data_IF_458190534324
#
_entry.id   IF_458190534324
#
_cell.length_a   1.000
_cell.length_b   1.000
_cell.length_c   1.000
_cell.angle_alpha   90.00
_cell.angle_beta   90.00
_cell.angle_gamma   90.00
#
_symmetry.space_group_name_H-M   'P 1'
#
loop_
_entity.id
_entity.type
_entity.pdbx_description
1 polymer ?
#
# COMPACT_ATOMS: atom_id res chain seq x y z
N UNK A 1 31.23 -21.65 5.93
CA UNK A 1 31.96 -20.22 6.84
C UNK A 1 30.92 -19.10 6.30
N UNK A 2 31.62 -18.60 4.80
CA UNK A 2 30.73 -17.69 3.79
C UNK A 2 29.37 -17.47 4.12
N UNK A 3 28.59 -18.80 3.60
CA UNK A 3 27.48 -18.90 3.43
C UNK A 3 26.65 -19.04 4.84
N UNK A 4 27.34 -19.00 5.99
CA UNK A 4 26.46 -18.79 7.34
C UNK A 4 26.79 -17.80 7.71
N UNK A 5 27.72 -17.23 7.36
CA UNK A 5 28.02 -15.47 8.06
C UNK A 5 26.83 -14.55 6.94
N UNK A 6 26.65 -14.99 5.53
CA UNK A 6 25.76 -13.96 4.66
C UNK A 6 24.66 -14.14 5.26
N UNK A 7 23.64 -15.63 5.67
CA UNK A 7 22.96 -15.66 6.15
C UNK A 7 22.22 -14.98 7.54
N UNK A 8 23.37 -15.16 8.09
CA UNK A 8 23.19 -14.05 9.75
C UNK A 8 23.53 -12.86 9.16
N UNK A 9 23.66 -12.53 8.28
CA UNK A 9 23.87 -10.97 7.95
C UNK A 9 22.70 -10.73 7.51
N UNK A 10 21.63 -11.66 6.41
CA UNK A 10 20.57 -11.31 5.79
C UNK A 10 19.51 -11.09 6.56
N UNK A 11 19.50 -12.61 7.60
CA UNK A 11 18.43 -12.43 9.23
C UNK A 11 18.30 -11.35 9.52
N UNK A 12 17.10 -10.81 9.40
CA UNK A 12 16.19 -9.99 10.15
C UNK A 12 15.75 -10.39 10.95
N UNK A 13 16.50 -9.97 12.03
CA UNK A 13 16.20 -10.26 13.30
C UNK A 13 14.74 -9.69 13.88
N UNK A 14 14.07 -10.67 14.61
CA UNK A 14 12.53 -10.42 15.51
C UNK A 14 12.61 -8.91 15.84
N UNK A 15 13.83 -8.12 16.80
CA UNK A 15 13.93 -7.13 17.03
C UNK A 15 13.57 -5.70 16.36
N UNK A 16 14.28 -6.25 14.47
CA UNK A 16 14.33 -5.52 13.32
C UNK A 16 12.69 -4.70 13.05
N UNK A 17 12.34 -6.56 13.03
CA UNK A 17 10.33 -6.34 12.93
C UNK A 17 9.73 -5.67 13.70
N UNK A 18 10.16 -5.54 15.30
CA UNK A 18 9.56 -5.20 16.41
C UNK A 18 9.93 -3.80 16.14
N UNK A 19 10.91 -2.96 15.93
CA UNK A 19 11.59 -1.60 15.69
C UNK A 19 10.81 -0.81 14.45
N UNK A 20 10.40 -2.03 13.41
CA UNK A 20 9.94 -1.06 12.50
C UNK A 20 8.40 -1.08 12.85
N UNK A 21 7.78 -2.38 13.70
CA UNK A 21 6.58 -2.01 14.43
C UNK A 21 6.07 -0.63 15.26
N UNK A 22 7.51 -0.47 16.03
CA UNK A 22 7.31 0.37 16.84
C UNK A 22 7.07 1.86 16.25
N UNK A 23 7.88 2.33 15.18
CA UNK A 23 7.05 2.99 14.25
C UNK A 23 5.98 3.29 13.53
N UNK A 24 5.56 2.19 13.65
CA UNK A 24 3.71 2.38 12.98
C UNK A 24 2.80 2.83 14.40
N UNK A 25 3.53 3.04 14.94
CA UNK A 25 2.41 2.51 16.81
C UNK A 25 2.04 3.72 16.84
N UNK A 26 1.81 4.72 16.54
CA UNK A 26 0.42 5.33 16.49
C UNK A 26 -0.64 5.10 15.98
N UNK A 27 -1.36 4.86 16.98
CA UNK A 27 -2.65 3.94 16.96
C UNK A 27 -3.59 4.66 16.00
N UNK A 28 -3.55 3.70 14.84
CA UNK A 28 -4.56 4.33 13.43
C UNK A 28 -6.33 4.73 14.11
N UNK A 29 -5.86 6.21 13.36
CA UNK A 29 -7.76 6.46 13.85
C UNK A 29 -8.49 5.96 12.51
N UNK A 30 -9.93 5.48 13.12
CA UNK A 30 -10.85 4.93 12.10
C UNK A 30 -11.02 6.38 11.29
N UNK A 31 -11.06 6.40 10.24
CA UNK A 31 -11.08 7.53 9.42
C UNK A 31 -12.34 7.85 9.10
N UNK A 32 -12.80 8.51 9.09
CA UNK A 32 -14.41 9.65 9.18
C UNK A 32 -15.28 9.38 7.89
N UNK A 33 -14.41 8.22 7.21
CA UNK A 33 -15.00 8.14 5.96
C UNK A 33 -15.31 6.42 5.74
N UNK A 34 -14.91 5.67 6.73
CA UNK A 34 -14.75 4.49 6.74
C UNK A 34 -16.23 3.41 7.20
N UNK A 35 -17.30 4.16 7.75
CA UNK A 35 -18.17 3.69 7.78
C UNK A 35 -19.44 3.67 6.50
N UNK A 36 -19.18 5.18 6.15
CA UNK A 36 -20.00 5.77 4.79
C UNK A 36 -19.25 5.98 3.24
N UNK A 37 -18.04 4.63 3.65
CA UNK A 37 -17.62 4.97 1.71
C UNK A 37 -18.47 4.36 0.79
N UNK A 38 -18.63 5.43 -0.23
CA UNK A 38 -19.21 4.84 -1.39
C UNK A 38 -18.59 4.10 -1.99
N UNK A 39 -18.96 2.64 -2.74
CA UNK A 39 -18.47 1.63 -3.46
C UNK A 39 -19.40 2.07 -4.69
N UNK A 40 -18.59 1.95 -5.94
CA UNK A 40 -19.34 2.24 -7.24
C UNK A 40 -19.21 0.66 -7.58
N UNK A 41 -20.31 0.25 -8.24
CA UNK A 41 -20.40 -1.14 -9.60
C UNK A 41 -19.90 -0.28 -10.73
N UNK A 42 -19.03 -0.86 -10.96
CA UNK A 42 -18.36 -0.49 -12.35
C UNK A 42 -18.18 -1.62 -13.18
N UNK A 43 -18.56 -2.53 -12.79
CA UNK A 43 -17.67 -4.20 -12.72
C UNK A 43 -16.33 -4.58 -13.07
N UNK A 44 -15.21 -3.78 -12.08
CA UNK A 44 -14.08 -3.92 -11.89
C UNK A 44 -13.88 -4.84 -10.81
N UNK A 45 -13.10 -6.38 -11.52
CA UNK A 45 -12.50 -7.31 -10.52
C UNK A 45 -11.65 -7.52 -9.98
N UNK A 46 -10.45 -7.22 -8.98
CA UNK A 46 -9.34 -6.89 -8.82
C UNK A 46 -8.71 -8.20 -8.67
N UNK A 47 -7.81 -8.80 -9.52
CA UNK A 47 -7.10 -10.27 -9.87
C UNK A 47 -6.07 -9.85 -7.94
N UNK A 48 -5.90 -11.29 -7.48
CA UNK A 48 -4.49 -11.46 -6.14
C UNK A 48 -3.71 -11.27 -6.47
N UNK A 49 -3.02 -10.78 -7.65
CA UNK A 49 -1.75 -10.33 -8.07
C UNK A 49 -1.45 -9.86 -9.51
N UNK A 50 -0.08 -9.64 -9.73
CA UNK A 50 -0.10 -9.36 -11.37
C UNK A 50 -0.34 -7.50 -11.31
N UNK A 51 -0.73 -7.15 -10.52
CA UNK A 51 -1.24 -5.47 -10.40
C UNK A 51 -0.20 -4.67 -11.30
N UNK A 52 -0.66 -3.53 -11.88
CA UNK A 52 -0.41 -2.06 -12.77
C UNK A 52 -0.62 -1.08 -12.20
N UNK A 53 0.05 -0.06 -12.36
CA UNK A 53 -0.38 1.12 -12.48
C UNK A 53 -1.50 1.40 -13.63
N UNK A 54 -3.02 2.11 -13.55
CA UNK A 54 -3.48 1.93 -14.79
C UNK A 54 -3.37 3.31 -15.85
N UNK A 55 -1.84 4.26 -15.08
CA UNK A 55 -1.70 5.74 -15.94
C UNK A 55 -0.44 5.35 -16.24
N UNK A 56 0.33 4.21 -15.60
CA UNK A 56 1.93 3.54 -15.95
C UNK A 56 2.52 2.81 -16.02
N UNK A 57 3.57 2.39 -16.09
CA UNK A 57 4.26 0.70 -16.20
C UNK A 57 4.48 0.40 -14.69
N UNK A 58 4.51 0.99 -13.59
CA UNK A 58 4.97 0.45 -12.35
C UNK A 58 3.88 -0.06 -11.60
N UNK A 59 4.68 -1.05 -11.36
CA UNK A 59 3.95 -2.93 -10.68
C UNK A 59 4.19 -2.76 -9.33
N UNK A 60 5.18 -1.65 -8.65
CA UNK A 60 5.53 -1.53 -7.34
C UNK A 60 4.49 0.00 -7.21
N UNK A 61 4.50 -0.50 -5.81
CA UNK A 61 3.70 0.75 -4.58
C UNK A 61 2.42 1.51 -5.10
N UNK A 62 2.02 0.24 -5.34
CA UNK A 62 0.41 0.35 -5.78
C UNK A 62 -0.53 0.60 -4.59
N UNK A 63 -1.29 1.52 -5.23
CA UNK A 63 -2.79 1.98 -4.07
C UNK A 63 -4.02 1.83 -4.84
N UNK A 64 -5.10 0.82 -4.13
CA UNK A 64 -6.40 0.21 -5.05
C UNK A 64 -7.40 1.47 -4.30
N UNK A 65 -8.12 2.19 -5.39
CA UNK A 65 -8.92 3.10 -4.18
C UNK A 65 -10.25 2.29 -4.18
N UNK A 66 -11.32 2.33 -2.88
CA UNK A 66 -11.90 1.59 -2.17
C UNK A 66 -13.23 1.85 -2.86
N UNK A 67 -13.67 2.75 -3.34
CA UNK A 67 -14.75 3.84 -4.26
C UNK A 67 -14.79 2.87 -5.50
N UNK A 68 -13.84 2.81 -6.37
CA UNK A 68 -13.85 2.32 -7.70
C UNK A 68 -13.12 1.24 -8.11
N UNK A 69 -12.00 0.73 -7.48
CA UNK A 69 -11.00 0.01 -7.89
C UNK A 69 -10.00 -0.10 -8.53
N UNK A 70 -9.89 1.85 -8.81
CA UNK A 70 -8.84 2.13 -9.31
C UNK A 70 -7.28 1.65 -8.98
N UNK A 71 -6.64 0.95 -9.68
CA UNK A 71 -5.38 0.71 -8.78
C UNK A 71 -4.26 1.60 -10.01
N UNK A 72 -3.48 2.47 -8.80
CA UNK A 72 -2.85 3.56 -9.48
C UNK A 72 -1.63 3.36 -8.33
N UNK A 73 -0.47 3.81 -8.95
CA UNK A 73 0.79 4.27 -8.26
C UNK A 73 0.96 5.36 -7.18
N UNK A 74 1.66 4.92 -6.05
CA UNK A 74 1.96 6.14 -4.99
C UNK A 74 2.55 7.62 -5.14
N UNK A 75 2.50 8.31 -4.14
CA UNK A 75 3.50 9.49 -4.05
C UNK A 75 4.94 9.58 -4.78
N UNK A 76 5.83 10.23 -5.73
CA UNK A 76 6.92 11.05 -5.83
C UNK A 76 7.57 11.31 -4.40
N UNK A 77 8.40 10.49 -4.19
CA UNK A 77 8.84 11.23 -2.69
C UNK A 77 9.92 12.37 -3.41
N UNK A 78 10.72 13.32 -2.62
CA UNK A 78 11.88 14.22 -2.43
C UNK A 78 13.07 13.94 -3.26
N UNK A 79 13.27 12.92 -2.78
CA UNK A 79 14.91 12.15 -3.10
C UNK A 79 14.57 11.05 -4.51
N UNK A 80 13.36 11.14 -5.36
CA UNK A 80 13.09 10.59 -6.92
C UNK A 80 12.71 9.65 -5.87
N UNK A 81 12.53 8.30 -5.09
CA UNK A 81 12.19 7.20 -4.74
C UNK A 81 10.46 7.39 -4.70
N UNK A 82 10.16 6.20 -4.89
CA UNK A 82 8.24 6.19 -4.87
C UNK A 82 7.52 5.79 -5.86
N UNK A 83 6.64 6.58 -6.18
CA UNK A 83 5.33 6.54 -7.49
C UNK A 83 5.38 7.66 -7.85
N UNK A 84 4.65 7.51 -9.14
CA UNK A 84 5.10 8.89 -10.00
C UNK A 84 3.46 9.79 -9.61
N UNK A 85 3.21 9.65 -8.26
CA UNK A 85 1.90 10.73 -7.96
C UNK A 85 0.28 10.35 -8.65
N UNK A 86 -0.07 9.31 -8.98
CA UNK A 86 -1.33 9.21 -10.14
C UNK A 86 -2.36 8.97 -8.49
N UNK A 87 -2.28 8.40 -7.98
CA UNK A 87 -3.44 7.84 -6.74
C UNK A 87 -3.44 9.47 -6.16
N UNK A 88 -2.33 10.22 -5.87
CA UNK A 88 -3.41 11.39 -5.41
C UNK A 88 -3.35 12.54 -6.40
N UNK A 89 -2.95 12.30 -7.78
CA UNK A 89 -4.07 13.11 -8.94
C UNK A 89 -5.16 12.50 -9.10
N UNK A 90 -5.34 11.44 -8.81
CA UNK A 90 -6.64 10.49 -9.11
C UNK A 90 -7.54 11.02 -8.02
N UNK A 91 -7.13 11.30 -6.73
CA UNK A 91 -7.96 11.88 -5.55
C UNK A 91 -8.49 12.91 -5.70
N UNK A 92 -7.24 13.99 -5.89
CA UNK A 92 -7.62 15.60 -6.67
C UNK A 92 -8.75 15.70 -7.94
N UNK A 93 -8.45 14.53 -8.58
CA UNK A 93 -9.96 14.82 -9.67
C UNK A 93 -11.41 14.43 -9.26
N UNK A 94 -10.84 13.04 -8.50
CA UNK A 94 -12.56 12.38 -7.90
C UNK A 94 -13.24 12.74 -6.43
N UNK A 95 -12.29 12.66 -5.40
CA UNK A 95 -12.14 13.29 -4.11
C UNK A 95 -12.44 12.01 -3.53
N UNK A 96 -11.99 10.33 -3.95
CA UNK A 96 -12.26 9.25 -3.60
C UNK A 96 -11.62 9.19 -2.51
N UNK A 97 -11.53 9.33 -1.25
CA UNK A 97 -10.96 9.41 -0.34
C UNK A 97 -9.95 8.43 0.48
N UNK A 98 -10.19 7.09 0.32
CA UNK A 98 -9.46 6.01 0.37
C UNK A 98 -9.14 4.94 -0.50
N UNK A 99 -7.85 4.74 -0.28
CA UNK A 99 -7.19 3.81 -0.38
C UNK A 99 -6.58 2.86 0.01
N UNK A 100 -6.30 1.76 -0.34
CA UNK A 100 -5.50 0.61 0.28
C UNK A 100 -4.07 0.06 -0.07
N UNK A 101 -2.85 0.18 -0.01
CA UNK A 101 -1.94 -0.27 -0.09
C UNK A 101 -1.48 -2.08 -0.78
N UNK A 102 -1.54 -2.29 -2.06
CA UNK A 102 -1.39 -3.21 -2.19
C UNK A 102 -0.57 -4.41 -2.27
N UNK A 103 -0.26 -5.57 -1.57
CA UNK A 103 0.59 -6.48 -0.60
C UNK A 103 0.60 -6.95 0.80
N UNK A 104 -0.06 -5.16 1.39
CA UNK A 104 0.25 -5.40 2.39
C UNK A 104 -1.78 -5.82 3.25
N UNK A 105 -2.18 -6.85 2.25
CA UNK A 105 -3.78 -7.17 2.49
C UNK A 105 -3.48 -8.75 3.09
N UNK A 106 -3.60 -8.44 4.36
CA UNK A 106 -3.42 -9.81 5.44
C UNK A 106 -4.31 -10.29 5.93
N UNK A 107 -4.85 -11.53 6.46
CA UNK A 107 -5.64 -11.87 7.07
C UNK A 107 -5.16 -11.12 9.05
N UNK A 108 -4.33 -11.13 9.46
CA UNK A 108 -3.70 -10.62 10.34
C UNK A 108 -4.55 -9.39 10.76
N UNK A 109 -5.29 -9.26 11.64
CA UNK A 109 -6.39 -8.25 12.44
C UNK A 109 -5.37 -7.38 13.25
N UNK A 110 -4.31 -7.86 14.30
CA UNK A 110 -3.54 -7.75 15.12
C UNK A 110 -2.59 -6.98 14.66
N UNK A 111 -1.69 -6.99 13.15
CA UNK A 111 -0.37 -5.91 12.46
C UNK A 111 -1.29 -4.75 11.82
N UNK A 112 -2.79 -4.71 11.93
CA UNK A 112 -3.53 -3.59 11.15
C UNK A 112 -3.16 -2.27 11.22
#
# INVERSE_FOLDING_TARGET
VRLAVDAILMSEGIERKEQMTSWVADKKKVSAYAMDLQQIDNGVVIPPSGWRCCKCDKVDNLWLNLTDGMILCGRRNWDGSGGNNHAIEYYNETKYPLAVKLGTITADLEGA
#
